data_IF_190749453957
#
_entry.id   IF_190749453957
#
_cell.length_a   1.000
_cell.length_b   1.000
_cell.length_c   1.000
_cell.angle_alpha   90.00
_cell.angle_beta   90.00
_cell.angle_gamma   90.00
#
_symmetry.space_group_name_H-M   'P 1'
#
loop_
_entity.id
_entity.type
_entity.pdbx_description
1 polymer ?
#
# COMPACT_ATOMS: atom_id res chain seq x y z
N UNK A 1 14.06 -8.95 -1.95
CA UNK A 1 12.86 -7.89 -2.35
C UNK A 1 13.21 -6.60 -2.03
N UNK A 2 13.51 -6.74 -0.34
CA UNK A 2 13.64 -5.17 0.47
C UNK A 2 14.95 -4.58 -0.16
N UNK A 3 15.90 -4.83 -0.60
CA UNK A 3 17.06 -4.68 -1.13
C UNK A 3 16.69 -3.33 -2.54
N UNK A 4 15.74 -3.93 -3.58
CA UNK A 4 15.35 -3.30 -4.60
C UNK A 4 14.58 -2.11 -4.09
N UNK A 5 13.76 -2.21 -3.08
CA UNK A 5 12.92 -0.76 -2.67
C UNK A 5 14.04 0.43 -1.99
N UNK A 6 15.01 0.12 -1.93
CA UNK A 6 16.18 1.00 -1.49
C UNK A 6 17.39 0.63 -2.88
N UNK A 7 17.10 1.30 -3.73
CA UNK A 7 18.08 1.28 -4.64
C UNK A 7 19.41 0.40 -4.91
N UNK A 8 18.39 -1.32 -4.44
CA UNK A 8 19.53 -2.18 -4.59
C UNK A 8 20.30 -2.24 -3.35
N UNK A 9 20.23 -1.40 -2.33
CA UNK A 9 20.84 -1.39 -0.96
C UNK A 9 21.27 -2.98 -0.33
N UNK A 10 21.99 -3.63 0.15
CA UNK A 10 22.14 -5.00 0.67
C UNK A 10 22.97 -4.53 2.10
N UNK A 11 23.49 -3.30 2.42
CA UNK A 11 24.42 -2.45 3.50
C UNK A 11 24.45 -1.38 3.44
N UNK A 12 24.22 -0.53 4.62
CA UNK A 12 24.31 1.12 4.35
C UNK A 12 24.98 1.82 3.17
N UNK A 13 25.06 2.38 2.32
CA UNK A 13 25.47 2.93 1.29
C UNK A 13 26.18 1.63 -0.12
N UNK A 14 25.57 0.25 0.41
CA UNK A 14 26.35 -0.44 -0.40
C UNK A 14 25.28 -0.99 -1.23
N UNK A 15 25.05 -0.84 -2.47
CA UNK A 15 24.57 -1.00 -3.57
C UNK A 15 24.69 -2.07 -4.61
N UNK A 16 24.40 -3.08 -4.97
CA UNK A 16 24.92 -4.62 -5.74
C UNK A 16 24.15 -4.69 -7.09
N UNK A 17 23.32 -3.89 -6.53
CA UNK A 17 22.00 -3.83 -8.37
C UNK A 17 21.29 -2.65 -8.27
N UNK A 18 21.21 -2.58 -9.52
CA UNK A 18 20.07 -1.19 -10.00
C UNK A 18 18.74 -1.88 -9.27
N UNK A 19 18.23 -0.53 -8.14
CA UNK A 19 17.30 -0.43 -7.77
C UNK A 19 16.24 0.30 -7.96
N UNK A 20 15.07 0.69 -6.86
CA UNK A 20 14.03 1.73 -7.16
C UNK A 20 14.25 2.41 -5.91
N UNK A 21 13.60 4.00 -5.89
CA UNK A 21 13.11 4.21 -4.53
C UNK A 21 11.74 3.82 -4.21
N UNK A 22 11.19 2.88 -3.60
CA UNK A 22 10.00 2.53 -3.63
C UNK A 22 9.38 2.57 -1.95
N UNK A 23 10.01 3.87 -1.45
CA UNK A 23 9.42 4.15 0.07
C UNK A 23 8.18 4.42 0.18
N UNK A 24 7.24 3.81 0.84
CA UNK A 24 5.99 4.65 1.39
C UNK A 24 6.81 5.77 2.35
N UNK A 25 5.94 7.23 2.45
CA UNK A 25 5.93 8.40 2.64
C UNK A 25 5.43 8.07 4.79
N UNK A 26 6.40 8.27 5.46
CA UNK A 26 5.74 8.08 7.05
C UNK A 26 4.26 8.59 7.29
N UNK A 27 3.67 9.65 6.60
CA UNK A 27 2.45 10.25 6.71
C UNK A 27 1.58 9.68 6.06
N UNK A 28 1.86 9.23 4.83
CA UNK A 28 0.64 8.31 3.84
C UNK A 28 0.59 6.85 4.28
N UNK A 29 2.00 5.93 5.60
CA UNK A 29 1.59 5.72 6.48
C UNK A 29 0.64 5.90 7.33
N UNK A 30 0.93 6.77 7.90
CA UNK A 30 -0.04 7.39 9.13
C UNK A 30 -1.58 6.90 8.95
N UNK A 31 -1.68 8.07 7.53
CA UNK A 31 -2.91 7.74 6.98
C UNK A 31 -3.57 6.47 6.82
N UNK A 32 -2.86 5.63 6.39
CA UNK A 32 -3.46 4.23 6.15
C UNK A 32 -3.33 3.92 7.40
N UNK A 33 -2.61 3.52 8.35
CA UNK A 33 -3.00 2.75 9.20
C UNK A 33 -4.66 3.26 10.37
N UNK A 34 -4.41 4.80 10.04
CA UNK A 34 -5.87 4.68 10.35
C UNK A 34 -7.08 4.47 9.47
N UNK A 35 -6.92 4.48 8.05
CA UNK A 35 -7.84 4.01 7.29
C UNK A 35 -8.47 2.42 7.41
N UNK A 36 -7.37 1.50 7.64
CA UNK A 36 -7.05 -0.15 7.54
C UNK A 36 -8.22 -0.23 8.59
N UNK A 37 -8.28 -0.02 9.82
CA UNK A 37 -9.46 -0.27 10.76
C UNK A 37 -11.26 -0.32 9.86
N UNK A 38 -10.97 0.80 9.81
CA UNK A 38 -12.74 0.83 8.67
C UNK A 38 -12.63 0.11 7.32
N UNK A 39 -11.69 -0.71 7.02
CA UNK A 39 -11.57 -1.21 4.98
C UNK A 39 -12.51 -2.07 5.31
N UNK A 40 -12.87 -2.67 6.52
CA UNK A 40 -13.54 -4.05 5.81
C UNK A 40 -15.56 -3.28 5.93
N UNK A 41 -15.74 -2.52 6.44
CA UNK A 41 -17.11 -1.51 6.08
C UNK A 41 -17.01 -0.71 4.70
N UNK A 42 -15.86 -0.25 4.23
CA UNK A 42 -15.86 0.11 3.01
C UNK A 42 -16.00 -1.02 1.53
N UNK A 43 -15.37 -1.89 2.29
CA UNK A 43 -16.05 -2.89 1.38
C UNK A 43 -17.30 -3.58 1.48
N UNK A 44 -18.37 -3.63 2.65
CA UNK A 44 -19.55 -3.88 2.80
C UNK A 44 -20.38 -3.04 1.99
N UNK A 45 -19.85 -1.92 1.81
CA UNK A 45 -20.90 -0.25 1.67
C UNK A 45 -20.37 -0.60 -0.34
N UNK A 46 -19.07 -0.75 -0.82
CA UNK A 46 -19.22 -1.09 -2.39
C UNK A 46 -19.81 -2.25 -2.49
N UNK A 47 -19.70 -3.81 -1.88
CA UNK A 47 -20.74 -4.53 -1.99
C UNK A 47 -22.38 -4.37 -1.91
N UNK A 48 -23.23 -4.12 -0.98
CA UNK A 48 -23.96 -2.76 -1.13
C UNK A 48 -24.64 -2.38 -2.46
N UNK A 49 -23.64 -1.69 -2.47
CA UNK A 49 -23.97 -0.44 -3.59
C UNK A 49 -23.97 -1.22 -5.15
N UNK A 50 -22.68 -2.20 -5.30
CA UNK A 50 -23.06 -3.32 -6.55
C UNK A 50 -23.86 -3.74 -6.48
N UNK A 51 -24.28 -4.78 -5.29
CA UNK A 51 -25.81 -5.22 -5.60
C UNK A 51 -26.96 -4.47 -5.92
N UNK A 52 -26.97 -3.40 -5.40
CA UNK A 52 -28.13 -2.34 -6.19
C UNK A 52 -28.35 -2.45 -7.46
N UNK A 53 -26.95 -2.14 -7.97
CA UNK A 53 -26.89 -2.19 -9.55
C UNK A 53 -27.20 -3.63 -10.56
N UNK A 54 -27.04 -4.53 -9.29
CA UNK A 54 -27.36 -6.02 -9.67
C UNK A 54 -28.63 -6.09 -10.04
N UNK A 55 -29.69 -5.77 -9.36
CA UNK A 55 -30.99 -6.07 -8.88
C UNK A 55 -31.53 -4.84 -9.66
N UNK A 56 -31.28 -3.67 -10.51
CA UNK A 56 -31.52 -2.94 -11.27
C UNK A 56 -31.67 -3.42 -12.73
#
# INVERSE_FOLDING_TARGET
>A
MASIRLHGQIKRYEHSFIGLGARMDTLQAAILNVKIDYYNDDIKNRQRVANKYLNY
#
